data_IF_637455831474
#
_entry.id   IF_637455831474
#
_cell.length_a   1.000
_cell.length_b   1.000
_cell.length_c   1.000
_cell.angle_alpha   90.00
_cell.angle_beta   90.00
_cell.angle_gamma   90.00
#
_symmetry.space_group_name_H-M   'P 1'
#
loop_
_entity.id
_entity.type
_entity.pdbx_description
1 polymer ?
#
# COMPACT_ATOMS: atom_id res chain seq x y z
N UNK A 1 -23.77 32.93 14.46
CA UNK A 1 -23.13 33.66 13.26
C UNK A 1 -21.73 33.04 12.78
N UNK A 2 -21.00 32.20 13.94
CA UNK A 2 -20.27 31.29 13.88
C UNK A 2 -20.08 30.25 13.07
N UNK A 3 -21.48 29.38 13.16
CA UNK A 3 -21.42 28.35 12.23
C UNK A 3 -21.12 28.41 11.05
N UNK A 4 -21.86 29.30 10.22
CA UNK A 4 -22.15 29.92 9.09
C UNK A 4 -20.76 29.89 8.55
N UNK A 5 -19.91 29.99 8.92
CA UNK A 5 -18.26 30.95 8.92
C UNK A 5 -17.92 29.19 8.25
N UNK A 6 -18.14 28.04 9.64
CA UNK A 6 -17.40 27.07 9.39
C UNK A 6 -18.13 26.07 8.46
N UNK A 7 -19.11 25.56 8.08
CA UNK A 7 -19.83 25.13 7.56
C UNK A 7 -19.00 25.27 6.19
N UNK A 8 -19.23 27.04 5.37
CA UNK A 8 -18.80 27.35 4.60
C UNK A 8 -17.20 26.85 4.46
N UNK A 9 -16.48 27.17 5.21
CA UNK A 9 -14.52 26.66 5.41
C UNK A 9 -14.56 25.12 4.74
N UNK A 10 -15.70 24.62 5.39
CA UNK A 10 -15.35 23.06 5.01
C UNK A 10 -16.08 22.95 4.06
N UNK A 11 -17.28 23.33 3.44
CA UNK A 11 -17.57 22.51 2.01
C UNK A 11 -16.88 23.38 0.91
N UNK A 12 -16.28 24.57 1.63
CA UNK A 12 -14.99 24.60 0.19
C UNK A 12 -13.64 24.17 0.08
N UNK A 13 -13.34 23.69 1.46
CA UNK A 13 -11.91 22.72 1.03
C UNK A 13 -12.53 21.08 0.79
N UNK A 14 -13.36 20.48 1.21
CA UNK A 14 -14.17 19.26 0.91
C UNK A 14 -14.46 19.25 -0.75
N UNK A 15 -14.96 20.33 -1.36
CA UNK A 15 -15.18 20.33 -2.55
C UNK A 15 -14.05 20.68 -3.33
N UNK A 16 -12.97 21.61 -2.96
CA UNK A 16 -11.25 21.81 -3.55
C UNK A 16 -10.63 20.23 -3.88
N UNK A 17 -10.66 19.33 -2.57
CA UNK A 17 -10.10 18.51 -2.17
C UNK A 17 -10.68 17.24 -3.34
N UNK A 18 -12.26 17.48 -3.23
CA UNK A 18 -12.72 16.33 -3.80
C UNK A 18 -12.48 15.99 -5.09
N UNK A 19 -12.66 17.17 -5.82
CA UNK A 19 -12.51 17.29 -7.31
C UNK A 19 -10.70 17.47 -7.77
N UNK A 20 -10.15 17.23 -6.88
CA UNK A 20 -8.74 17.04 -7.12
C UNK A 20 -8.37 15.89 -7.14
N UNK A 21 -9.04 15.14 -5.36
CA UNK A 21 -8.88 13.25 -5.56
C UNK A 21 -9.47 12.75 -6.95
N UNK A 22 -10.61 13.40 -7.43
CA UNK A 22 -11.02 12.31 -8.63
C UNK A 22 -10.49 12.71 -9.84
N UNK A 23 -9.60 13.78 -10.28
CA UNK A 23 -8.65 14.13 -10.96
C UNK A 23 -7.63 13.24 -11.15
N UNK A 24 -6.81 13.06 -10.06
CA UNK A 24 -5.87 12.72 -9.75
C UNK A 24 -5.91 11.03 -9.53
N UNK A 25 -6.89 10.31 -8.95
CA UNK A 25 -7.43 9.16 -9.11
C UNK A 25 -7.79 8.45 -9.75
N UNK A 26 -8.11 8.95 -11.60
CA UNK A 26 -8.46 9.21 -12.57
C UNK A 26 -7.29 8.72 -13.17
N UNK A 27 -6.48 10.00 -12.99
CA UNK A 27 -5.32 9.58 -13.84
C UNK A 27 -4.11 8.47 -13.70
N UNK A 28 -4.18 8.32 -12.25
CA UNK A 28 -3.73 6.91 -11.06
C UNK A 28 -3.94 5.91 -11.80
N UNK A 29 -5.34 5.69 -12.20
CA UNK A 29 -5.94 4.56 -12.45
C UNK A 29 -5.73 4.24 -14.11
N UNK A 30 -5.65 5.72 -15.22
CA UNK A 30 -4.99 5.31 -16.44
C UNK A 30 -3.43 4.97 -16.45
N UNK A 31 -2.69 5.93 -15.52
CA UNK A 31 -0.79 4.95 -15.56
C UNK A 31 -1.12 3.53 -15.18
N UNK A 32 -1.80 3.45 -14.26
CA UNK A 32 -1.50 1.57 -13.52
C UNK A 32 -2.29 0.65 -14.65
N UNK A 33 -3.59 1.27 -15.49
CA UNK A 33 -4.04 0.46 -16.56
C UNK A 33 -3.19 0.89 -17.88
N UNK A 34 -2.02 1.80 -17.85
CA UNK A 34 -1.46 2.08 -19.08
C UNK A 34 -0.40 2.98 -19.12
N UNK A 35 0.88 2.23 -18.45
CA UNK A 35 2.24 2.93 -18.29
C UNK A 35 2.78 3.13 -19.65
N UNK A 36 2.11 4.50 -19.62
CA UNK A 36 3.03 5.42 -20.27
C UNK A 36 3.71 6.83 -19.72
N UNK A 37 4.81 6.92 -20.19
CA UNK A 37 5.16 8.36 -19.63
C UNK A 37 4.66 9.55 -19.65
N UNK A 38 3.38 10.23 -20.60
CA UNK A 38 2.11 10.71 -20.19
C UNK A 38 1.11 10.65 -19.29
N UNK A 39 1.01 9.25 -19.25
CA UNK A 39 0.31 9.17 -18.08
C UNK A 39 0.88 9.19 -16.84
N UNK A 40 1.73 8.32 -16.55
CA UNK A 40 2.42 8.59 -15.23
C UNK A 40 2.84 10.36 -15.29
N UNK A 41 3.25 10.68 -15.74
CA UNK A 41 3.92 12.50 -15.89
C UNK A 41 2.41 13.49 -15.81
N UNK A 42 0.87 12.94 -15.75
CA UNK A 42 -0.32 13.66 -15.50
C UNK A 42 -0.84 13.08 -14.34
N UNK A 43 -0.56 11.45 -13.77
CA UNK A 43 -0.44 11.39 -12.30
C UNK A 43 -0.55 12.32 -11.43
N UNK A 44 1.59 12.22 -11.69
CA UNK A 44 2.49 12.74 -10.58
C UNK A 44 2.14 14.14 -10.37
N UNK A 45 1.85 15.14 -12.02
CA UNK A 45 1.20 16.41 -11.33
C UNK A 45 0.12 16.46 -10.63
N UNK A 46 -1.13 15.84 -11.03
CA UNK A 46 -1.94 16.01 -10.04
C UNK A 46 -1.61 15.16 -8.40
N UNK A 47 -0.97 14.52 -8.28
CA UNK A 47 -0.39 14.23 -7.20
C UNK A 47 0.08 15.83 -6.35
N UNK A 48 1.01 16.15 -7.18
CA UNK A 48 2.06 17.40 -6.43
C UNK A 48 0.47 18.78 -6.19
N UNK A 49 -0.65 18.71 -7.33
CA UNK A 49 -1.67 19.84 -7.12
C UNK A 49 -2.24 19.54 -5.96
N UNK A 50 -2.70 17.61 -5.64
CA UNK A 50 -3.43 17.55 -4.55
C UNK A 50 -2.72 17.60 -3.43
N UNK A 51 -1.56 17.61 -3.19
CA UNK A 51 -0.60 17.77 -1.79
C UNK A 51 -0.44 19.26 -1.75
N UNK A 52 -0.31 19.86 -2.35
CA UNK A 52 -0.21 21.63 -2.58
C UNK A 52 -1.38 22.16 -1.74
N UNK A 53 -2.22 21.86 -2.20
CA UNK A 53 -3.78 22.07 -2.04
C UNK A 53 -3.84 22.01 -0.29
N UNK A 54 -3.56 20.52 -0.53
CA UNK A 54 -3.91 19.98 1.24
C UNK A 54 -2.38 20.05 2.00
N UNK A 55 -1.77 20.86 1.59
CA UNK A 55 -0.44 22.03 2.28
C UNK A 55 -0.31 23.05 2.52
N UNK A 56 -1.87 23.12 2.80
CA UNK A 56 -2.50 25.32 2.84
C UNK A 56 -1.95 25.47 4.28
N UNK A 57 -1.07 26.17 4.78
CA UNK A 57 -1.02 26.36 6.07
C UNK A 57 -1.73 27.11 6.90
N UNK A 58 -2.72 27.97 5.59
CA UNK A 58 -3.55 29.08 6.19
C UNK A 58 -4.86 28.04 6.62
N UNK A 59 -5.06 27.19 5.86
CA UNK A 59 -6.40 26.46 5.65
C UNK A 59 -5.87 25.58 7.03
N UNK A 60 -4.79 25.00 7.08
CA UNK A 60 -4.88 24.54 8.19
C UNK A 60 -5.35 25.30 9.84
N UNK A 61 -4.23 26.64 9.50
CA UNK A 61 -4.89 27.38 10.66
C UNK A 61 -6.50 28.00 11.14
N UNK A 62 -7.01 27.82 9.93
CA UNK A 62 -8.58 28.04 9.81
C UNK A 62 -9.32 27.08 10.29
N UNK A 63 -8.90 25.55 9.93
CA UNK A 63 -9.34 24.56 10.71
C UNK A 63 -9.44 23.69 12.14
N UNK A 64 -7.87 24.52 12.66
CA UNK A 64 -7.78 24.64 13.76
C UNK A 64 -8.39 25.38 14.94
N UNK A 65 -8.53 26.49 14.03
CA UNK A 65 -9.16 27.79 14.90
C UNK A 65 -10.58 27.45 15.01
N UNK A 66 -11.59 26.87 14.06
CA UNK A 66 -12.86 26.56 13.92
C UNK A 66 -13.23 25.33 15.09
N UNK A 67 -11.85 24.25 15.57
CA UNK A 67 -11.81 23.16 15.84
C UNK A 67 -11.73 23.69 17.81
N UNK A 68 -11.10 24.37 17.90
CA UNK A 68 -10.42 25.48 19.28
C UNK A 68 -11.53 26.50 19.79
N UNK A 69 -12.71 26.50 18.66
CA UNK A 69 -13.51 27.68 19.44
C UNK A 69 -14.98 26.56 19.83
N UNK A 70 -15.04 25.18 19.50
CA UNK A 70 -15.69 24.40 20.05
C UNK A 70 -17.17 24.76 19.24
N UNK A 71 -18.19 24.12 20.62
CA UNK A 71 -19.63 24.25 20.63
C UNK A 71 -20.26 23.98 18.96
N UNK A 72 -19.70 23.06 18.28
CA UNK A 72 -20.27 22.64 17.24
C UNK A 72 -20.58 20.94 17.46
N UNK A 73 -21.96 21.03 16.50
CA UNK A 73 -22.51 19.53 16.23
C UNK A 73 -21.31 18.62 15.83
N UNK A 74 -21.69 17.13 16.45
CA UNK A 74 -21.10 16.59 15.95
C UNK A 74 -20.42 16.23 14.96
N UNK A 75 -21.24 16.12 13.72
CA UNK A 75 -20.85 15.69 12.46
C UNK A 75 -19.79 16.68 11.60
N UNK A 76 -20.61 18.18 11.89
CA UNK A 76 -18.92 19.51 11.64
C UNK A 76 -17.88 19.27 12.39
N UNK A 77 -17.63 19.41 13.50
CA UNK A 77 -16.78 18.56 14.32
C UNK A 77 -15.66 17.50 14.00
N UNK A 78 -16.93 15.99 13.27
CA UNK A 78 -16.18 15.54 12.75
C UNK A 78 -15.09 15.75 11.12
N UNK A 79 -15.98 16.56 10.28
CA UNK A 79 -15.87 16.82 8.98
C UNK A 79 -14.51 17.93 9.33
N UNK A 80 -14.46 18.59 10.00
CA UNK A 80 -13.08 19.54 10.53
C UNK A 80 -12.33 18.74 10.86
N UNK A 81 -12.10 17.46 11.86
CA UNK A 81 -11.06 16.67 12.34
C UNK A 81 -10.45 15.52 10.99
N UNK A 82 -11.05 15.35 10.34
CA UNK A 82 -11.23 14.95 9.30
C UNK A 82 -10.09 15.38 7.72
N UNK A 83 -10.10 16.83 8.36
CA UNK A 83 -10.27 17.82 6.90
C UNK A 83 -8.61 18.40 7.82
N UNK A 84 -8.53 18.26 8.98
CA UNK A 84 -7.20 18.86 9.88
C UNK A 84 -6.01 17.70 9.58
N UNK A 85 -6.31 16.33 9.42
CA UNK A 85 -5.87 14.89 9.70
C UNK A 85 -4.82 15.42 7.77
N UNK A 86 -6.01 15.55 6.73
CA UNK A 86 -5.48 15.66 5.82
C UNK A 86 -4.50 16.79 5.45
N UNK A 87 -4.98 17.94 5.94
CA UNK A 87 -3.94 18.96 5.81
C UNK A 87 -2.36 19.09 6.85
N UNK A 88 -2.68 18.07 8.00
CA UNK A 88 -1.80 18.03 8.79
C UNK A 88 -0.46 17.08 7.99
N UNK A 89 -1.32 15.88 7.50
CA UNK A 89 -0.30 15.20 7.00
C UNK A 89 0.51 15.95 5.35
N UNK A 90 0.18 16.75 5.20
CA UNK A 90 0.54 18.02 3.80
C UNK A 90 1.74 19.19 3.86
N UNK A 91 1.96 19.12 5.47
CA UNK A 91 2.49 20.60 5.74
C UNK A 91 4.50 20.11 5.49
N UNK A 92 4.72 20.37 4.35
CA UNK A 92 5.97 20.56 3.61
C UNK A 92 6.38 21.87 2.55
N UNK A 93 7.56 21.96 2.63
CA UNK A 93 7.82 23.10 1.21
C UNK A 93 7.26 21.80 0.21
N UNK A 94 7.72 23.02 -1.02
CA UNK A 94 7.20 22.54 -2.02
C UNK A 94 8.62 21.95 -2.92
N UNK A 95 9.64 22.01 -2.71
CA UNK A 95 10.66 21.09 -2.79
C UNK A 95 10.74 19.37 -2.15
N UNK A 96 10.53 19.46 -0.82
CA UNK A 96 10.28 18.19 -0.31
C UNK A 96 9.13 17.27 -1.00
N UNK A 97 8.31 18.37 -1.11
CA UNK A 97 7.10 17.93 -1.88
C UNK A 97 7.00 17.05 -2.56
N UNK A 98 7.89 18.11 -3.89
CA UNK A 98 8.05 17.48 -5.44
C UNK A 98 8.99 16.07 -5.07
N UNK A 99 10.43 16.25 -4.43
CA UNK A 99 11.05 15.39 -4.38
C UNK A 99 10.29 13.84 -3.53
N UNK A 100 9.57 13.70 -2.74
CA UNK A 100 8.95 12.98 -2.58
C UNK A 100 7.80 12.01 -3.39
N UNK A 101 7.14 12.86 -4.13
CA UNK A 101 6.77 12.58 -5.47
C UNK A 101 7.23 11.77 -6.38
N UNK A 102 8.41 12.72 -6.99
CA UNK A 102 9.30 12.03 -8.18
C UNK A 102 9.65 10.71 -7.89
N UNK A 103 10.34 10.80 -6.41
CA UNK A 103 11.10 9.62 -5.70
C UNK A 103 10.06 8.30 -5.86
N UNK A 104 9.05 8.06 -5.07
CA UNK A 104 7.82 7.58 -5.27
C UNK A 104 7.07 7.00 -6.59
N UNK A 105 7.47 7.50 -7.52
CA UNK A 105 6.18 7.46 -8.55
C UNK A 105 7.85 6.48 -9.78
N UNK A 106 8.56 6.88 -9.23
CA UNK A 106 10.37 6.37 -9.79
C UNK A 106 9.79 5.29 -9.72
N UNK A 107 9.53 4.67 -8.12
CA UNK A 107 10.04 3.48 -7.07
C UNK A 107 8.91 2.49 -7.90
N UNK A 108 7.14 3.13 -7.73
CA UNK A 108 6.18 2.61 -8.55
C UNK A 108 6.43 2.12 -10.18
N UNK A 109 7.14 3.27 -10.98
CA UNK A 109 6.87 2.38 -12.19
C UNK A 109 8.08 1.58 -12.05
N UNK A 110 9.13 1.22 -11.45
CA UNK A 110 10.18 0.56 -11.71
C UNK A 110 9.38 -1.23 -11.15
N UNK A 111 8.70 -0.93 -9.90
CA UNK A 111 7.79 -2.25 -10.01
C UNK A 111 7.03 -2.55 -10.88
N UNK A 112 6.12 -1.45 -11.64
CA UNK A 112 5.37 -2.37 -12.68
C UNK A 112 6.00 -2.44 -14.09
N UNK A 113 7.07 -2.52 -14.03
CA UNK A 113 7.67 -2.62 -15.65
C UNK A 113 9.08 -3.79 -15.44
N UNK A 114 9.48 -3.97 -14.26
CA UNK A 114 10.81 -4.60 -14.48
C UNK A 114 10.44 -5.82 -14.58
N UNK A 115 11.39 -7.01 -15.23
CA UNK A 115 11.52 -7.83 -15.72
C UNK A 115 12.58 -8.96 -14.90
N UNK A 116 12.48 -9.50 -13.84
CA UNK A 116 13.11 -10.16 -13.62
C UNK A 116 13.72 -11.06 -14.73
N UNK A 117 15.38 -11.77 -14.70
CA UNK A 117 15.95 -12.63 -15.34
C UNK A 117 16.15 -14.29 -14.96
N UNK A 118 15.37 -14.94 -16.20
CA UNK A 118 15.66 -16.22 -15.51
C UNK A 118 16.44 -17.35 -16.48
N UNK A 119 17.73 -17.62 -16.00
CA UNK A 119 18.11 -18.52 -17.30
C UNK A 119 18.68 -17.46 -18.67
N UNK A 120 18.65 -16.40 -18.85
CA UNK A 120 18.32 -15.19 -19.59
C UNK A 120 17.44 -15.02 -20.17
N UNK A 121 16.47 -15.32 -19.71
CA UNK A 121 15.28 -14.89 -20.18
C UNK A 121 14.62 -14.02 -19.20
N UNK A 122 13.73 -13.15 -19.99
CA UNK A 122 12.88 -12.20 -18.95
C UNK A 122 11.49 -12.48 -18.93
N UNK A 123 11.13 -12.73 -17.34
CA UNK A 123 9.95 -13.70 -16.88
C UNK A 123 9.16 -12.55 -15.92
N UNK A 124 7.67 -12.85 -16.12
CA UNK A 124 6.69 -12.24 -15.23
C UNK A 124 6.74 -12.79 -13.76
N UNK A 125 6.21 -11.75 -12.70
CA UNK A 125 5.96 -12.32 -11.67
C UNK A 125 4.65 -13.66 -11.23
N UNK A 126 4.05 -13.74 -12.96
CA UNK A 126 2.98 -14.79 -12.95
C UNK A 126 4.26 -16.78 -12.99
N UNK A 127 5.07 -16.26 -14.17
CA UNK A 127 6.09 -17.46 -14.43
C UNK A 127 6.53 -17.86 -13.48
N UNK A 128 7.47 -17.34 -12.31
CA UNK A 128 8.04 -16.90 -11.40
C UNK A 128 6.73 -17.82 -10.47
N UNK A 129 5.68 -17.58 -10.00
CA UNK A 129 5.06 -18.27 -9.20
C UNK A 129 5.01 -19.46 -10.15
N UNK A 130 4.75 -19.72 -11.19
CA UNK A 130 4.26 -20.99 -12.02
C UNK A 130 5.59 -22.35 -11.22
N UNK A 131 6.75 -21.42 -11.85
CA UNK A 131 8.23 -22.51 -11.71
C UNK A 131 7.52 -23.05 -10.08
N UNK A 132 7.41 -21.52 -9.13
CA UNK A 132 7.59 -22.08 -7.96
C UNK A 132 6.89 -23.15 -7.20
N UNK A 133 5.38 -22.99 -7.61
CA UNK A 133 4.12 -23.78 -7.83
C UNK A 133 4.64 -25.32 -8.25
N UNK A 134 4.78 -25.63 -9.51
CA UNK A 134 4.67 -26.44 -10.72
C UNK A 134 6.63 -27.34 -10.57
N UNK A 135 7.41 -27.17 -10.33
CA UNK A 135 8.64 -27.86 -10.56
C UNK A 135 9.21 -28.26 -9.20
N UNK A 136 9.88 -29.49 -9.62
CA UNK A 136 10.07 -30.31 -8.19
C UNK A 136 11.76 -30.20 -8.59
N UNK A 137 11.94 -29.32 -9.13
CA UNK A 137 14.42 -28.99 -9.33
C UNK A 137 14.16 -28.07 -8.86
N UNK A 138 14.69 -28.24 -7.26
CA UNK A 138 15.35 -27.47 -6.35
C UNK A 138 15.91 -26.39 -6.87
N UNK A 139 16.99 -26.56 -8.12
CA UNK A 139 17.93 -25.30 -8.99
C UNK A 139 17.12 -24.54 -9.33
N UNK A 140 15.53 -24.82 -9.91
CA UNK A 140 15.10 -24.17 -11.02
C UNK A 140 14.13 -22.82 -10.02
N UNK A 141 13.56 -23.99 -8.95
CA UNK A 141 12.80 -23.12 -7.90
C UNK A 141 13.88 -21.77 -7.17
N UNK A 142 14.84 -22.26 -6.82
CA UNK A 142 15.89 -21.18 -6.01
C UNK A 142 15.99 -20.24 -7.19
N UNK A 143 16.71 -20.97 -8.37
CA UNK A 143 17.05 -19.53 -9.50
C UNK A 143 15.45 -18.36 -9.73
N UNK A 144 14.08 -18.89 -9.49
CA UNK A 144 13.22 -18.35 -9.87
C UNK A 144 12.77 -17.54 -8.38
N UNK A 145 13.18 -17.90 -7.56
CA UNK A 145 13.12 -17.18 -5.99
C UNK A 145 13.66 -15.96 -6.03
N UNK A 146 15.01 -16.52 -6.36
CA UNK A 146 16.33 -15.40 -6.18
C UNK A 146 15.65 -14.14 -7.34
N UNK A 147 15.28 -14.83 -8.30
CA UNK A 147 15.01 -13.64 -9.47
C UNK A 147 13.71 -12.76 -9.21
N UNK A 148 12.85 -13.20 -8.09
CA UNK A 148 11.56 -12.49 -7.34
C UNK A 148 12.21 -11.65 -6.64
N UNK A 149 13.42 -11.44 -6.24
CA UNK A 149 14.22 -10.55 -5.05
C UNK A 149 15.01 -9.67 -6.01
N UNK A 150 14.86 -9.67 -7.00
CA UNK A 150 16.36 -8.80 -7.89
C UNK A 150 15.90 -7.26 -7.89
N UNK A 151 14.75 -7.16 -7.86
CA UNK A 151 13.83 -5.36 -8.11
C UNK A 151 14.08 -4.98 -6.52
N UNK A 152 14.14 -6.04 -6.01
CA UNK A 152 14.28 -5.07 -4.52
C UNK A 152 16.13 -4.41 -4.70
N UNK A 153 16.97 -4.85 -5.16
CA UNK A 153 18.32 -4.22 -4.88
C UNK A 153 18.16 -3.04 -6.24
N UNK A 154 17.44 -3.39 -6.88
CA UNK A 154 17.24 -2.26 -8.04
C UNK A 154 16.45 -0.61 -7.22
N UNK A 155 15.68 -0.70 -6.47
CA UNK A 155 15.13 0.06 -5.70
C UNK A 155 15.55 0.17 -4.03
N UNK A 156 16.30 -0.32 -3.43
CA UNK A 156 16.49 -0.32 -2.41
C UNK A 156 16.66 0.80 -1.41
N UNK A 157 18.13 1.87 -2.61
CA UNK A 157 18.40 2.70 -2.03
C UNK A 157 17.57 4.05 -1.94
N UNK A 158 16.51 3.66 -3.47
CA UNK A 158 15.80 4.89 -3.29
C UNK A 158 14.35 4.80 -2.59
N UNK A 159 13.90 3.36 -1.98
CA UNK A 159 13.21 3.58 -0.65
C UNK A 159 13.40 4.04 0.32
N UNK A 160 14.44 4.05 0.84
CA UNK A 160 15.48 4.18 2.43
C UNK A 160 15.56 5.74 1.85
N UNK A 161 15.77 6.33 0.95
CA UNK A 161 15.54 7.68 0.31
C UNK A 161 14.05 8.43 0.65
N UNK A 162 13.50 7.87 0.17
CA UNK A 162 12.08 7.83 0.60
C UNK A 162 11.49 7.79 1.46
N UNK A 163 11.69 6.51 2.61
CA UNK A 163 11.71 7.02 3.97
C UNK A 163 12.29 7.93 4.80
N UNK A 164 13.65 8.26 4.57
CA UNK A 164 14.02 9.52 5.19
C UNK A 164 13.38 10.66 4.90
N UNK A 165 13.37 11.41 3.74
CA UNK A 165 12.53 12.66 3.06
C UNK A 165 11.27 12.45 3.97
N UNK A 166 9.96 11.27 3.96
CA UNK A 166 9.12 11.40 4.70
C UNK A 166 9.37 11.72 6.12
N UNK A 167 10.31 10.73 6.79
CA UNK A 167 10.77 11.55 8.02
C UNK A 167 10.67 12.83 8.25
N UNK A 168 11.90 13.24 7.18
CA UNK A 168 11.79 14.77 7.33
C UNK A 168 10.52 16.00 7.10
N UNK A 169 9.91 15.16 6.84
CA UNK A 169 8.47 15.60 6.63
C UNK A 169 7.34 15.77 7.82
N UNK A 170 7.23 14.55 8.26
CA UNK A 170 6.99 14.38 9.62
C UNK A 170 7.56 14.72 10.77
N UNK A 171 8.47 15.51 11.31
CA UNK A 171 9.25 15.96 12.21
C UNK A 171 9.34 17.65 11.58
N UNK A 172 8.71 17.93 10.42
CA UNK A 172 8.80 19.03 10.31
C UNK A 172 6.98 19.93 10.94
N UNK A 173 6.28 18.23 10.61
CA UNK A 173 5.05 18.23 10.82
C UNK A 173 4.79 17.82 12.99
N UNK A 174 6.18 18.25 13.52
CA UNK A 174 5.44 17.80 15.36
C UNK A 174 5.92 16.64 15.53
N UNK A 175 5.88 15.23 14.44
CA UNK A 175 5.79 13.48 14.56
C UNK A 175 7.59 13.62 14.97
N UNK A 176 7.62 12.24 15.64
CA UNK A 176 9.07 11.64 15.46
C UNK A 176 9.56 10.86 14.61
N UNK A 177 8.74 10.44 13.58
CA UNK A 177 8.86 10.17 12.42
C UNK A 177 7.59 9.78 11.54
N UNK A 178 8.07 9.43 10.02
CA UNK A 178 6.32 9.25 9.48
C UNK A 178 5.52 8.14 9.84
N UNK A 179 6.34 6.73 10.38
CA UNK A 179 5.34 5.96 10.67
C UNK A 179 4.63 6.49 12.10
N UNK A 180 5.27 7.24 13.02
CA UNK A 180 4.26 7.82 14.10
C UNK A 180 2.70 8.73 13.48
N UNK A 181 3.70 9.50 12.54
CA UNK A 181 2.76 10.33 11.98
C UNK A 181 1.47 9.88 11.58
N UNK A 182 2.05 8.77 10.13
CA UNK A 182 0.66 7.61 9.63
C UNK A 182 -0.26 7.40 10.64
N UNK A 183 0.07 6.41 11.57
CA UNK A 183 -0.77 6.25 12.66
C UNK A 183 -1.66 6.94 13.75
N UNK A 184 -1.05 7.99 13.34
CA UNK A 184 -1.65 9.24 14.39
C UNK A 184 -3.15 9.64 13.32
N UNK A 185 -2.66 10.11 12.17
CA UNK A 185 -3.44 11.07 10.81
C UNK A 185 -4.87 9.64 10.74
N UNK A 186 -4.73 8.35 10.96
CA UNK A 186 -5.78 7.55 10.85
C UNK A 186 -6.11 7.06 12.09
N UNK A 187 -5.69 7.45 12.96
CA UNK A 187 -6.46 7.68 14.57
C UNK A 187 -6.28 6.43 14.82
N UNK A 188 -4.99 5.80 14.73
CA UNK A 188 -4.52 4.11 15.36
C UNK A 188 -3.61 5.06 16.08
N UNK A 189 -3.91 4.74 17.51
CA UNK A 189 -3.22 4.60 18.77
C UNK A 189 -2.15 3.43 18.57
N UNK A 190 -0.84 4.25 18.65
CA UNK A 190 0.35 2.99 18.28
C UNK A 190 0.43 1.95 19.59
N UNK A 191 0.44 2.03 20.91
CA UNK A 191 0.25 1.32 21.91
C UNK A 191 -0.85 0.19 21.59
N UNK A 192 -2.11 0.77 21.34
CA UNK A 192 -3.04 -0.18 21.10
C UNK A 192 -3.36 -0.86 20.00
N UNK A 193 -2.53 -0.15 18.95
CA UNK A 193 -2.53 -0.99 18.19
C UNK A 193 -1.61 -2.54 18.31
N UNK A 194 -0.78 -2.01 18.50
CA UNK A 194 0.42 -2.83 19.25
C UNK A 194 -0.50 -4.06 19.97
N UNK A 195 -0.34 -3.95 21.24
CA UNK A 195 -1.39 -4.80 22.26
C UNK A 195 -2.62 -5.69 21.37
N UNK A 196 -3.21 -5.40 20.36
CA UNK A 196 -4.21 -6.10 19.82
C UNK A 196 -3.26 -6.93 18.52
N UNK A 197 -2.60 -6.62 17.91
CA UNK A 197 -1.27 -7.35 16.98
C UNK A 197 -0.80 -8.88 17.79
N UNK A 198 0.18 -8.03 19.07
CA UNK A 198 0.57 -8.60 20.18
C UNK A 198 -0.40 -10.16 20.62
N UNK A 199 -1.82 -9.75 20.69
CA UNK A 199 -2.51 -10.65 21.09
C UNK A 199 -2.63 -11.30 20.31
N UNK A 200 -3.08 -11.13 19.25
CA UNK A 200 -3.86 -11.80 17.51
C UNK A 200 -2.47 -12.72 17.81
N UNK A 201 -1.22 -12.23 17.42
CA UNK A 201 -0.02 -13.39 17.27
C UNK A 201 -0.14 -14.22 18.21
N UNK A 202 -0.42 -14.37 19.50
CA UNK A 202 -0.53 -14.95 20.59
C UNK A 202 -1.19 -16.11 20.12
N UNK A 203 -2.34 -15.40 20.15
CA UNK A 203 -3.39 -16.21 20.03
C UNK A 203 -3.59 -17.33 18.84
N UNK A 204 -2.74 -16.97 17.89
CA UNK A 204 -2.73 -17.99 16.41
C UNK A 204 -1.29 -18.73 16.83
N UNK A 205 -0.69 -18.24 17.47
CA UNK A 205 0.90 -18.82 16.91
C UNK A 205 0.63 -20.18 17.37
N UNK A 206 -0.05 -20.64 18.17
CA UNK A 206 0.03 -22.36 18.53
C UNK A 206 -0.67 -22.84 17.38
N UNK A 207 -1.95 -22.91 16.76
CA UNK A 207 -2.47 -23.00 15.47
C UNK A 207 -1.80 -22.49 14.33
N UNK A 208 -0.79 -21.67 14.01
CA UNK A 208 0.01 -21.56 12.91
C UNK A 208 1.31 -22.33 12.67
N UNK A 209 2.29 -22.77 14.20
CA UNK A 209 3.03 -23.68 14.22
C UNK A 209 2.63 -24.91 14.02
N UNK A 210 1.39 -25.59 14.45
CA UNK A 210 1.04 -26.63 14.43
C UNK A 210 0.69 -27.10 12.60
N UNK A 211 -0.03 -25.86 11.89
CA UNK A 211 -0.18 -26.03 10.46
C UNK A 211 0.90 -26.12 9.69
N UNK A 212 1.92 -24.97 9.71
CA UNK A 212 3.10 -24.61 9.60
C UNK A 212 4.04 -25.95 9.79
N UNK A 213 4.17 -26.70 10.98
CA UNK A 213 4.76 -28.08 10.76
C UNK A 213 4.27 -29.37 9.63
N UNK A 214 2.68 -29.20 9.34
CA UNK A 214 2.45 -30.26 8.51
C UNK A 214 2.92 -29.88 7.42
N UNK A 215 2.84 -28.54 6.83
CA UNK A 215 2.94 -27.94 5.84
C UNK A 215 4.90 -28.39 5.11
N UNK A 216 5.61 -28.26 6.44
CA UNK A 216 6.80 -28.41 6.49
C UNK A 216 7.61 -29.66 6.19
N UNK A 217 6.95 -30.44 6.79
CA UNK A 217 6.75 -32.30 7.00
C UNK A 217 6.56 -32.38 5.44
N UNK A 218 5.40 -32.31 5.04
CA UNK A 218 5.06 -32.36 3.49
C UNK A 218 6.41 -31.78 2.32
N UNK A 219 6.57 -30.52 2.59
CA UNK A 219 7.45 -29.98 1.49
C UNK A 219 9.22 -30.71 1.74
N UNK A 220 9.41 -30.96 3.00
CA UNK A 220 10.65 -31.51 3.30
C UNK A 220 10.30 -33.06 2.03
N UNK A 221 9.13 -33.77 2.72
CA UNK A 221 9.02 -35.01 1.73
C UNK A 221 9.11 -34.81 0.37
N UNK A 222 8.64 -33.97 -0.16
CA UNK A 222 8.71 -33.30 -1.31
C UNK A 222 9.76 -33.25 -2.04
N UNK A 223 10.78 -32.74 -1.51
CA UNK A 223 12.50 -32.09 -1.99
C UNK A 223 13.43 -33.15 -1.86
N UNK A 224 12.41 -34.00 -0.91
CA UNK A 224 13.72 -34.73 0.31
C UNK A 224 14.94 -34.09 0.99
N UNK A 225 14.35 -32.51 1.38
CA UNK A 225 14.84 -31.50 1.94
C UNK A 225 15.28 -32.02 3.56
N UNK A 226 16.49 -31.50 4.33
CA UNK A 226 16.44 -31.30 5.75
C UNK A 226 16.19 -30.34 6.44
N UNK A 227 16.16 -29.39 5.57
CA UNK A 227 16.09 -28.34 5.88
C UNK A 227 15.41 -27.30 4.86
N UNK A 228 14.29 -26.62 5.46
CA UNK A 228 13.70 -25.92 3.95
C UNK A 228 14.07 -24.64 4.15
N UNK A 229 14.15 -24.25 3.00
CA UNK A 229 14.75 -22.78 2.19
C UNK A 229 13.65 -22.19 1.60
N UNK A 230 13.83 -20.90 1.62
CA UNK A 230 12.50 -20.08 0.77
C UNK A 230 11.99 -20.28 -0.10
N UNK A 231 12.56 -20.97 -1.60
CA UNK A 231 12.63 -21.69 -2.34
C UNK A 231 11.46 -22.83 -2.62
N UNK A 232 11.72 -23.44 -1.17
CA UNK A 232 10.98 -24.91 -1.46
C UNK A 232 9.06 -24.22 -1.23
N UNK A 233 8.89 -23.36 -0.67
CA UNK A 233 7.28 -22.35 -0.77
C UNK A 233 7.16 -22.00 -2.19
N UNK A 234 5.60 -22.28 -2.62
CA UNK A 234 4.96 -21.90 -3.87
C UNK A 234 5.11 -20.33 -3.82
N UNK A 235 4.57 -19.54 -2.87
CA UNK A 235 4.24 -18.40 -2.37
C UNK A 235 5.78 -17.33 -2.51
N UNK A 236 6.23 -16.84 -3.28
CA UNK A 236 7.48 -16.39 -2.81
C UNK A 236 7.83 -15.46 -1.65
N UNK A 237 6.48 -14.79 -1.50
CA UNK A 237 6.76 -13.62 0.23
C UNK A 237 6.07 -14.81 1.03
N UNK A 238 5.54 -15.60 1.36
CA UNK A 238 4.73 -16.84 2.55
C UNK A 238 3.72 -16.12 2.75
N UNK A 239 2.76 -15.16 1.51
CA UNK A 239 1.69 -14.44 2.06
C UNK A 239 0.17 -15.08 1.39
N UNK A 240 0.35 -16.29 0.64
CA UNK A 240 -0.82 -17.02 0.27
C UNK A 240 -1.06 -18.27 0.52
N UNK A 241 -1.51 -18.79 0.61
CA UNK A 241 -1.82 -20.47 1.50
C UNK A 241 -1.84 -21.16 0.52
N UNK A 242 -1.00 -22.38 0.50
CA UNK A 242 -0.34 -23.11 -1.04
C UNK A 242 -1.88 -23.77 -1.91
N UNK A 243 -1.63 -23.83 -2.49
CA UNK A 243 -2.98 -24.65 -3.39
C UNK A 243 -3.23 -25.82 -3.37
N UNK A 244 -2.06 -26.32 -2.63
CA UNK A 244 -2.58 -27.59 -2.82
C UNK A 244 -2.91 -28.65 -1.58
N UNK A 245 -4.39 -27.98 -1.24
CA UNK A 245 -5.12 -28.30 -0.16
C UNK A 245 -6.31 -29.25 -1.26
N UNK A 246 -6.01 -29.45 -1.96
CA UNK A 246 -6.77 -30.58 -2.74
C UNK A 246 -8.43 -30.07 -3.68
N UNK A 247 -8.76 -29.01 -3.24
CA UNK A 247 -9.89 -28.53 -3.50
C UNK A 247 -9.51 -27.34 -4.67
N UNK A 248 -9.72 -27.71 -5.45
CA UNK A 248 -10.05 -26.65 -6.76
C UNK A 248 -11.42 -26.03 -6.93
N UNK A 249 -11.81 -25.17 -6.97
CA UNK A 249 -13.33 -24.28 -6.94
C UNK A 249 -13.18 -23.66 -8.81
N UNK A 250 -12.41 -24.02 -9.37
CA UNK A 250 -11.78 -24.15 -10.73
C UNK A 250 -12.74 -24.18 -11.64
N UNK A 251 -13.57 -25.23 -11.50
CA UNK A 251 -15.11 -25.98 -12.05
C UNK A 251 -16.32 -25.40 -11.60
N UNK A 252 -16.49 -24.63 -10.19
CA UNK A 252 -17.44 -24.26 -10.31
C UNK A 252 -17.44 -22.40 -11.07
N UNK A 253 -16.63 -22.37 -11.49
CA UNK A 253 -16.14 -20.82 -12.00
C UNK A 253 -15.75 -21.50 -13.97
N UNK A 254 -15.89 -22.25 -14.58
CA UNK A 254 -15.94 -22.45 -15.96
C UNK A 254 -17.21 -21.79 -16.31
N UNK A 255 -16.66 -20.86 -16.84
CA UNK A 255 -18.12 -20.57 -17.93
C UNK A 255 -18.37 -18.75 -17.45
N UNK A 256 -18.94 -18.35 -16.58
CA UNK A 256 -19.32 -16.90 -16.15
C UNK A 256 -18.44 -16.39 -15.84
N UNK A 257 -17.74 -14.99 -16.53
CA UNK A 257 -16.59 -14.28 -15.69
C UNK A 257 -16.59 -13.67 -15.26
N UNK A 258 -15.73 -13.37 -13.67
CA UNK A 258 -15.81 -13.27 -12.36
C UNK A 258 -17.04 -12.04 -12.01
N UNK A 259 -16.19 -10.85 -13.27
CA UNK A 259 -17.76 -9.70 -13.18
C UNK A 259 -19.35 -9.96 -13.17
N UNK A 260 -19.38 -10.94 -13.90
CA UNK A 260 -20.92 -11.67 -14.09
C UNK A 260 -21.00 -12.17 -12.44
N UNK A 261 -20.74 -12.88 -12.01
CA UNK A 261 -21.03 -13.75 -10.58
C UNK A 261 -20.79 -12.76 -9.81
N UNK A 262 -20.27 -11.32 -9.50
CA UNK A 262 -20.09 -10.63 -8.50
C UNK A 262 -21.46 -9.99 -8.45
N UNK A 263 -21.85 -9.68 -9.78
CA UNK A 263 -23.02 -8.99 -10.33
C UNK A 263 -24.12 -9.20 -9.97
N UNK A 264 -24.30 -10.65 -9.87
CA UNK A 264 -25.24 -11.48 -8.96
C UNK A 264 -25.28 -11.83 -8.09
N UNK A 265 -24.24 -12.13 -7.31
CA UNK A 265 -24.20 -11.87 -6.21
C UNK A 265 -24.43 -10.79 -5.26
N UNK A 266 -24.10 -9.82 -5.80
CA UNK A 266 -24.28 -8.49 -4.63
C UNK A 266 -25.07 -7.13 -5.50
N UNK A 267 -25.28 -7.91 -6.66
CA UNK A 267 -26.32 -6.91 -7.59
C UNK A 267 -27.69 -6.54 -7.43
#
# INVERSE_FOLDING_TARGET
>A
MDDITAVALVDQLERSFGDLETRFHSAYWDAAAHATPENEARSAELELDLRRAKGDPAALRRVDAELAAGGRDRILKRRLEILRQSLLGNQMDDELRSEIVTLSSSITSDFASYRPQLGGTEVSDNDIQEVLERSDDESERRLAWEASKEIGTVVAERVRKLAGLRNTAARGAGFSDYYSMSLALQELPQEGLWARLTLLEELTREPYIAWKGVLDDDLASRFGATELEPWHYADPFFQTVPSDAGVSLDRHFAGPQAPHLAKETFG
#
